data_IF_868455491771
#
_entry.id   IF_868455491771
#
_cell.length_a   1.000
_cell.length_b   1.000
_cell.length_c   1.000
_cell.angle_alpha   90.00
_cell.angle_beta   90.00
_cell.angle_gamma   90.00
#
_symmetry.space_group_name_H-M   'P 1'
#
loop_
_entity.id
_entity.type
_entity.pdbx_description
1 polymer ?
#
# COMPACT_ATOMS: atom_id res chain seq x y z
N UNK A 1 2.71 -8.65 -2.30
CA UNK A 1 2.76 -8.88 -1.35
C UNK A 1 1.57 -10.13 -0.76
N UNK A 2 2.42 -10.78 -0.63
CA UNK A 2 1.26 -12.40 0.46
C UNK A 2 2.02 -12.94 1.54
N UNK A 3 1.06 -12.09 2.37
CA UNK A 3 1.36 -12.31 3.83
C UNK A 3 -0.15 -13.15 4.25
N UNK A 4 -0.04 -14.25 5.65
CA UNK A 4 -1.46 -14.27 6.29
C UNK A 4 -1.77 -12.64 7.02
N UNK A 5 -1.52 -11.87 6.16
CA UNK A 5 -2.05 -10.16 6.92
C UNK A 5 -1.71 -9.38 5.47
N UNK A 6 -2.36 -8.19 5.80
CA UNK A 6 -2.81 -7.59 4.55
C UNK A 6 -1.76 -7.03 3.37
N UNK A 7 -1.84 -7.34 2.18
CA UNK A 7 -1.15 -7.25 1.27
C UNK A 7 -0.74 -5.44 1.14
N UNK A 8 0.97 -5.05 1.79
CA UNK A 8 1.81 -3.94 1.09
C UNK A 8 2.39 -3.52 0.02
N UNK A 9 2.88 -2.41 -0.25
CA UNK A 9 3.77 -2.10 -1.41
C UNK A 9 4.83 -1.68 -0.87
N UNK A 10 5.86 -1.85 -1.82
CA UNK A 10 7.29 -1.51 -0.79
C UNK A 10 8.11 -0.43 -1.83
N UNK A 11 8.38 0.36 -1.87
CA UNK A 11 9.21 1.40 -2.69
C UNK A 11 9.37 2.36 -2.23
N UNK A 12 11.03 2.84 -2.74
CA UNK A 12 11.90 3.76 -1.70
C UNK A 12 12.45 3.72 -0.52
N UNK A 13 12.30 2.47 0.05
CA UNK A 13 12.57 1.62 1.59
C UNK A 13 11.60 1.88 2.09
N UNK A 14 10.21 2.62 1.78
CA UNK A 14 9.23 2.70 2.68
C UNK A 14 7.83 1.57 2.27
N UNK A 15 7.24 0.80 3.28
CA UNK A 15 6.34 0.15 2.80
C UNK A 15 4.79 0.87 3.21
N UNK A 16 3.95 0.70 2.28
CA UNK A 16 2.65 1.47 2.06
C UNK A 16 1.85 0.53 1.68
N UNK A 17 1.12 0.22 3.42
CA UNK A 17 -0.04 -0.47 3.20
C UNK A 17 -1.72 0.36 3.67
N UNK A 18 -2.53 -0.27 3.67
CA UNK A 18 -3.96 -0.23 3.69
C UNK A 18 -4.45 -1.11 5.41
N UNK A 19 -5.14 -0.76 6.41
CA UNK A 19 -5.61 -1.17 7.37
C UNK A 19 -6.70 -1.05 7.82
N UNK A 20 -6.44 0.16 8.72
CA UNK A 20 -7.65 0.89 9.14
C UNK A 20 -7.57 2.33 8.79
N UNK A 21 -6.14 2.96 8.37
CA UNK A 21 -5.60 3.65 7.64
C UNK A 21 -4.63 3.57 6.95
N UNK A 22 -4.41 4.72 5.68
CA UNK A 22 -3.42 4.53 4.77
C UNK A 22 -2.28 4.77 5.40
N UNK A 23 -1.34 3.79 5.75
CA UNK A 23 0.20 4.18 6.60
C UNK A 23 1.29 3.78 5.70
N UNK A 24 2.35 3.86 5.86
CA UNK A 24 3.81 3.97 6.11
C UNK A 24 4.56 3.60 7.05
N UNK A 25 5.38 2.52 6.87
CA UNK A 25 6.80 2.41 7.61
C UNK A 25 7.66 2.01 7.19
N UNK A 26 8.90 2.16 7.79
CA UNK A 26 10.14 0.90 7.38
C UNK A 26 10.05 -0.26 6.96
N UNK A 27 9.79 -1.43 5.67
CA UNK A 27 9.39 -2.40 5.53
C UNK A 27 9.68 -3.59 6.50
N UNK A 28 8.79 -4.11 6.82
CA UNK A 28 8.93 -5.30 7.33
C UNK A 28 8.96 -5.05 9.65
N UNK A 29 8.50 -3.48 9.74
CA UNK A 29 8.10 -3.04 10.95
C UNK A 29 7.30 -2.86 11.39
N UNK A 30 6.30 -2.80 10.63
CA UNK A 30 4.70 -2.58 10.41
C UNK A 30 4.18 -3.52 11.75
N UNK A 31 3.45 -3.26 11.96
CA UNK A 31 2.08 -4.44 13.05
C UNK A 31 1.67 -5.58 12.30
N UNK A 32 2.11 -5.88 11.28
CA UNK A 32 2.24 -7.37 10.68
C UNK A 32 3.51 -8.13 10.47
N UNK A 33 4.37 -7.45 10.76
CA UNK A 33 5.63 -8.36 11.04
C UNK A 33 6.58 -8.28 9.67
N UNK A 34 7.49 -9.29 9.31
CA UNK A 34 8.09 -9.46 8.47
C UNK A 34 7.05 -10.33 7.30
N UNK A 35 6.88 -9.94 6.25
CA UNK A 35 5.82 -10.39 4.91
C UNK A 35 6.68 -11.84 4.88
N UNK A 36 5.88 -12.92 4.87
CA UNK A 36 5.80 -14.73 4.21
C UNK A 36 6.39 -14.65 2.98
N UNK A 37 5.56 -13.66 2.16
CA UNK A 37 6.07 -13.57 0.72
C UNK A 37 6.34 -12.09 0.02
N UNK A 38 7.64 -11.99 -0.65
CA UNK A 38 7.60 -10.82 -1.38
C UNK A 38 7.58 -11.49 -2.67
N UNK A 39 7.06 -10.42 -3.98
CA UNK A 39 7.15 -10.37 -5.28
C UNK A 39 7.75 -8.85 -6.13
N UNK A 40 8.19 -9.11 -6.46
CA UNK A 40 8.81 -7.84 -7.71
C UNK A 40 7.77 -7.68 -8.43
N UNK A 41 6.84 -6.16 -8.05
CA UNK A 41 5.82 -5.71 -8.89
C UNK A 41 6.48 -4.95 -10.63
N UNK A 42 7.74 -4.88 -10.22
CA UNK A 42 8.19 -3.89 -11.80
C UNK A 42 8.78 -2.48 -11.00
N UNK A 43 9.31 -1.95 -11.69
CA UNK A 43 9.82 -0.68 -11.97
C UNK A 43 9.00 0.82 -11.40
N UNK A 44 9.00 2.21 -11.00
CA UNK A 44 8.00 3.36 -11.17
C UNK A 44 9.31 4.33 -11.77
N UNK A 45 8.52 5.55 -12.79
CA UNK A 45 9.01 6.72 -13.41
C UNK A 45 8.35 7.64 -12.30
N UNK A 46 7.26 7.29 -11.03
CA UNK A 46 7.17 8.21 -10.57
C UNK A 46 8.15 8.26 -9.26
N UNK A 47 8.88 9.61 -9.26
CA UNK A 47 9.80 10.46 -7.45
C UNK A 47 8.76 9.39 -6.66
N UNK A 48 10.23 9.40 -5.26
CA UNK A 48 8.97 9.22 -3.97
C UNK A 48 8.51 10.07 -3.53
N UNK A 49 8.47 11.56 -4.12
CA UNK A 49 7.69 12.70 -3.26
C UNK A 49 5.73 12.63 -4.13
N UNK A 50 5.91 12.29 -5.61
CA UNK A 50 4.35 11.72 -6.36
C UNK A 50 4.66 10.65 -5.47
N UNK A 51 4.51 9.33 -5.43
CA UNK A 51 4.95 8.34 -5.06
C UNK A 51 3.65 8.61 -3.72
N UNK A 52 4.73 9.35 -2.70
CA UNK A 52 3.86 9.57 -1.25
C UNK A 52 3.01 10.19 -1.10
N UNK A 53 2.69 11.83 -2.54
CA UNK A 53 1.97 12.42 -2.23
C UNK A 53 0.18 11.84 -2.83
N UNK A 54 1.13 11.10 -3.66
CA UNK A 54 -0.69 10.27 -4.52
C UNK A 54 -1.18 9.13 -3.67
N UNK A 55 -0.02 8.61 -2.51
CA UNK A 55 -0.93 7.86 -1.38
C UNK A 55 -1.44 8.28 -0.27
N UNK A 56 -1.11 9.60 0.14
CA UNK A 56 -1.43 10.33 1.61
C UNK A 56 -2.01 11.15 0.64
N UNK A 57 -2.38 12.05 -0.21
CA UNK A 57 -3.38 13.08 -0.26
C UNK A 57 -4.45 12.24 -1.29
N UNK A 58 -4.21 11.66 -2.28
CA UNK A 58 -5.26 11.19 -3.06
C UNK A 58 -6.13 9.80 -2.86
N UNK A 59 -5.40 8.49 -2.12
CA UNK A 59 -5.55 7.50 -1.91
C UNK A 59 -6.17 7.71 -0.10
N UNK A 60 -5.95 8.44 0.09
CA UNK A 60 -6.30 8.43 1.57
C UNK A 60 -8.11 8.70 2.03
N UNK A 61 -7.90 9.82 1.37
CA UNK A 61 -9.81 9.94 1.31
C UNK A 61 -10.35 8.60 0.91
N UNK A 62 -9.89 7.90 0.22
CA UNK A 62 -10.62 6.89 -0.72
C UNK A 62 -10.46 5.42 -0.01
N UNK A 63 -9.86 5.61 0.57
CA UNK A 63 -8.96 4.22 1.68
C UNK A 63 -8.48 4.63 2.99
N UNK A 64 -9.46 4.93 3.62
CA UNK A 64 -9.82 4.93 5.17
C UNK A 64 -10.45 4.15 5.76
N UNK A 65 -10.48 4.47 7.36
CA UNK A 65 -11.29 3.57 8.17
C UNK A 65 -12.84 3.38 8.64
N UNK A 66 -13.31 4.50 8.37
CA UNK A 66 -14.62 4.42 7.97
C UNK A 66 -15.07 4.36 6.43
N UNK A 67 -14.23 3.56 5.32
CA UNK A 67 -14.45 3.27 4.24
C UNK A 67 -14.11 2.02 3.99
N UNK A 68 -13.13 1.39 5.34
CA UNK A 68 -13.07 0.13 4.70
C UNK A 68 -14.23 -0.62 4.50
N UNK A 69 -13.83 -1.96 4.32
CA UNK A 69 -14.59 -2.59 3.80
C UNK A 69 -14.17 -3.76 3.19
N UNK A 70 -14.38 -5.29 4.17
CA UNK A 70 -13.85 -6.55 3.51
C UNK A 70 -13.59 -6.93 2.12
N UNK A 71 -14.46 -7.10 1.51
CA UNK A 71 -14.92 -7.55 -0.20
C UNK A 71 -14.31 -6.34 -1.01
N UNK A 72 -14.81 -5.07 -1.07
CA UNK A 72 -14.73 -4.18 -2.16
C UNK A 72 -13.32 -2.81 -1.77
N UNK A 73 -13.55 -2.70 -0.53
CA UNK A 73 -12.16 -1.59 -0.14
C UNK A 73 -11.67 -1.97 1.03
N UNK A 74 -10.55 -2.76 0.50
CA UNK A 74 -9.22 -3.22 1.25
C UNK A 74 -7.92 -3.18 0.73
N UNK A 75 -6.99 -3.78 1.74
CA UNK A 75 -5.52 -3.97 1.18
C UNK A 75 -5.45 -4.19 -0.48
N UNK A 76 -5.76 -5.43 -0.47
CA UNK A 76 -5.63 -5.28 -1.76
C UNK A 76 -6.31 -4.83 -2.98
N UNK A 77 -7.48 -3.86 -3.22
CA UNK A 77 -8.03 -3.45 -3.57
C UNK A 77 -7.19 -1.45 -3.75
N UNK A 78 -6.46 -1.45 -2.66
CA UNK A 78 -5.55 0.26 -2.47
C UNK A 78 -4.24 -0.66 -2.87
N UNK A 79 -3.97 -1.73 -2.86
CA UNK A 79 -2.46 -1.79 -3.45
C UNK A 79 -2.66 -2.07 -5.51
N UNK A 80 -4.03 -2.39 -5.75
CA UNK A 80 -4.31 -2.65 -7.21
C UNK A 80 -4.37 -1.07 -8.05
N UNK A 81 -4.80 -0.40 -7.18
CA UNK A 81 -5.10 1.25 -7.80
C UNK A 81 -3.53 1.58 -7.21
N UNK A 82 -2.59 1.47 -6.80
CA UNK A 82 -1.43 2.29 -6.99
C UNK A 82 -0.93 1.26 -8.46
N UNK A 83 -0.93 0.29 -8.52
CA UNK A 83 -0.01 -0.29 -9.33
C UNK A 83 -1.02 -0.22 -10.77
N UNK A 84 -2.03 0.36 -11.02
CA UNK A 84 -2.86 0.60 -12.17
C UNK A 84 -2.69 1.81 -12.34
N UNK A 85 -2.24 3.25 -11.63
CA UNK A 85 -1.60 4.85 -12.03
C UNK A 85 -0.45 4.50 -12.63
N UNK A 86 -0.03 3.59 -13.13
CA UNK A 86 1.46 3.52 -13.75
C UNK A 86 1.38 3.22 -15.27
N UNK A 87 0.33 3.98 -15.89
CA UNK A 87 -0.10 4.28 -17.01
C UNK A 87 0.47 5.73 -17.49
#
# INVERSE_FOLDING_TARGET
MLASGAPGIVAFEKEYFFSNDTIFDIPGKTSFGEPSQVRSLGYTFWSQDELHDFIVNDLKPIFHRDTYDVICNNCPSAAATVMGSHE
#
